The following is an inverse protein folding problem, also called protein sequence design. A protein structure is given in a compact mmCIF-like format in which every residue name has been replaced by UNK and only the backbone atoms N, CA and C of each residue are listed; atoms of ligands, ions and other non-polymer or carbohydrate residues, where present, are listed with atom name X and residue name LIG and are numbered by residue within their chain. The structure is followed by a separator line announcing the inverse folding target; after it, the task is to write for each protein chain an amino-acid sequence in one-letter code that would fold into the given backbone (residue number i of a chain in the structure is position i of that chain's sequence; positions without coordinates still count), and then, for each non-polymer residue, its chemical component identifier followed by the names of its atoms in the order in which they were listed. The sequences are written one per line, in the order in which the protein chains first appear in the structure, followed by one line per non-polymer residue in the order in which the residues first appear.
data_IF_168866079462
#
_entry.id   IF_168866079462
#
_cell.length_a   1.000
_cell.length_b   1.000
_cell.length_c   1.000
_cell.angle_alpha   90.00
_cell.angle_beta   90.00
_cell.angle_gamma   90.00
#
_symmetry.space_group_name_H-M   'P 1'
#
loop_
_entity.id
_entity.type
_entity.pdbx_description
1 polymer ?
#
# COMPACT_ATOMS: atom_id res chain seq x y z
N UNK A 1 0.05 27.66 7.96
CA UNK A 1 0.92 26.35 8.58
C UNK A 1 0.99 25.32 7.42
N UNK A 2 1.80 24.86 7.34
CA UNK A 2 2.40 23.46 6.63
C UNK A 2 2.21 22.53 7.92
N UNK A 3 1.24 21.29 8.02
CA UNK A 3 1.08 20.45 8.63
C UNK A 3 2.34 19.62 8.23
N UNK A 4 3.45 19.51 8.74
CA UNK A 4 4.65 18.79 9.09
C UNK A 4 3.99 17.17 9.10
N UNK A 5 3.68 16.42 8.17
CA UNK A 5 3.49 14.31 8.60
C UNK A 5 4.88 14.47 8.44
N UNK A 6 5.57 14.25 9.57
CA UNK A 6 6.50 13.56 9.95
C UNK A 6 7.41 12.44 8.64
N UNK A 7 6.42 12.01 8.05
CA UNK A 7 6.29 10.72 7.54
C UNK A 7 5.93 10.71 6.33
N UNK A 8 6.24 10.90 4.97
CA UNK A 8 5.71 10.95 3.34
C UNK A 8 4.89 9.81 3.30
N UNK A 9 4.23 9.94 1.77
CA UNK A 9 3.48 8.94 1.42
C UNK A 9 4.16 7.61 1.11
N UNK A 10 3.89 6.60 1.17
CA UNK A 10 4.87 5.60 0.74
C UNK A 10 4.57 5.24 -0.72
N UNK A 11 3.31 5.11 -1.05
CA UNK A 11 3.01 4.93 -1.81
C UNK A 11 1.88 5.74 -3.13
N UNK A 12 2.15 6.33 -4.38
CA UNK A 12 1.59 7.23 -5.82
C UNK A 12 0.81 5.85 -6.19
N UNK A 13 -0.83 6.45 -6.13
CA UNK A 13 -1.77 5.98 -7.51
C UNK A 13 -1.26 6.49 -8.73
N UNK A 14 -1.16 5.52 -9.08
CA UNK A 14 -0.35 5.86 -10.64
C UNK A 14 -1.55 6.13 -11.81
N UNK A 15 -1.79 7.49 -12.19
CA UNK A 15 -2.85 7.59 -13.26
C UNK A 15 -3.18 6.75 -14.64
N UNK A 16 -2.23 6.18 -15.25
CA UNK A 16 -2.23 5.44 -15.90
C UNK A 16 -2.69 3.90 -16.19
N UNK A 17 -1.78 3.16 -14.89
CA UNK A 17 -1.72 1.93 -14.59
C UNK A 17 -3.39 1.65 -13.81
N UNK A 18 -3.44 3.18 -12.81
CA UNK A 18 -3.93 2.84 -11.71
C UNK A 18 -3.85 1.71 -10.32
N UNK A 19 -2.52 1.68 -10.19
CA UNK A 19 -1.91 0.86 -9.29
C UNK A 19 -1.01 2.05 -8.74
N UNK A 20 -0.74 1.29 -7.40
CA UNK A 20 -0.31 1.88 -6.58
C UNK A 20 1.04 1.55 -6.62
N UNK A 21 2.28 2.34 -6.66
CA UNK A 21 3.31 2.02 -7.14
C UNK A 21 4.21 2.41 -5.75
N UNK A 22 5.42 1.96 -6.04
CA UNK A 22 6.65 2.56 -4.48
C UNK A 22 7.46 3.94 -5.29
N UNK A 23 8.34 4.45 -4.76
CA UNK A 23 8.91 5.47 -5.10
C UNK A 23 9.94 5.01 -5.83
N UNK A 24 10.05 3.91 -5.79
CA UNK A 24 11.32 3.28 -6.34
C UNK A 24 11.39 2.63 -8.26
N UNK A 25 9.96 2.95 -8.01
CA UNK A 25 9.10 2.64 -8.98
C UNK A 25 8.95 3.45 -10.39
N UNK A 26 9.32 5.21 -10.11
CA UNK A 26 8.48 5.88 -10.99
C UNK A 26 9.76 7.37 -10.88
N UNK A 27 9.36 7.64 -12.06
CA UNK A 27 10.10 8.84 -12.23
C UNK A 27 10.23 10.18 -11.51
N UNK A 28 11.01 10.81 -10.80
CA UNK A 28 11.51 11.70 -10.11
C UNK A 28 10.40 13.01 -10.31
N UNK A 29 9.99 13.65 -9.00
CA UNK A 29 9.18 14.73 -9.03
C UNK A 29 8.31 14.54 -9.78
N UNK A 30 7.39 15.35 -10.30
CA UNK A 30 5.80 15.82 -11.09
C UNK A 30 5.77 14.50 -12.10
N UNK A 31 7.16 14.31 -12.85
CA UNK A 31 6.56 13.08 -14.02
C UNK A 31 6.58 11.42 -13.08
N UNK A 32 6.39 11.19 -12.28
CA UNK A 32 5.81 10.25 -11.62
C UNK A 32 3.97 9.89 -11.91
N UNK A 33 3.43 11.00 -12.46
CA UNK A 33 1.90 10.74 -12.44
C UNK A 33 1.53 10.27 -11.63
N UNK A 34 1.96 10.24 -10.69
CA UNK A 34 0.88 9.79 -9.30
C UNK A 34 0.14 10.99 -8.66
N UNK A 35 -1.11 10.14 -7.85
CA UNK A 35 -1.73 11.35 -7.17
C UNK A 35 -1.69 10.10 -5.88
N UNK A 36 -2.05 11.39 -4.64
CA UNK A 36 -2.51 11.13 -3.47
C UNK A 36 -4.22 10.52 -3.47
N UNK A 37 -3.61 9.04 -2.78
CA UNK A 37 -5.36 7.98 -2.85
C UNK A 37 -6.14 8.45 -2.21
N UNK A 38 -5.81 9.54 -0.70
CA UNK A 38 -6.65 10.37 0.05
C UNK A 38 -7.58 11.19 -0.74
N UNK A 39 -6.70 12.57 -1.02
CA UNK A 39 -7.11 13.35 -1.48
C UNK A 39 -7.42 13.97 -2.97
N UNK A 40 -6.70 12.87 -3.98
CA UNK A 40 -6.69 13.18 -4.85
C UNK A 40 -5.68 14.15 -5.66
N UNK A 41 -5.11 14.49 -5.12
CA UNK A 41 -4.09 16.29 -5.09
C UNK A 41 -2.66 15.14 -5.70
N UNK A 42 -2.34 15.89 -6.72
CA UNK A 42 -0.97 15.45 -7.66
C UNK A 42 0.19 15.04 -6.34
N UNK A 43 1.09 14.24 -6.38
CA UNK A 43 2.37 13.93 -5.62
C UNK A 43 3.48 14.40 -6.58
N UNK A 44 4.56 14.73 -5.68
CA UNK A 44 5.87 14.99 -5.95
C UNK A 44 6.72 13.39 -5.75
N UNK A 45 7.41 12.81 -6.34
CA UNK A 45 8.33 11.67 -5.66
C UNK A 45 9.57 12.15 -5.18
N UNK A 46 10.14 12.67 -4.21
CA UNK A 46 11.26 13.62 -3.39
C UNK A 46 12.13 11.89 -3.55
N UNK A 47 12.85 11.74 -4.80
CA UNK A 47 13.91 11.27 -4.89
C UNK A 47 15.22 11.85 -4.20
N UNK A 48 16.10 11.87 -3.43
CA UNK A 48 17.05 12.30 -3.40
C UNK A 48 18.58 11.70 -1.95
N UNK A 49 19.43 12.33 -1.94
CA UNK A 49 20.57 11.79 -1.26
C UNK A 49 20.66 11.89 0.44
N UNK A 50 19.80 12.59 0.63
CA UNK A 50 19.81 12.94 2.29
C UNK A 50 18.39 12.43 3.12
N UNK A 51 17.58 12.80 2.04
CA UNK A 51 16.09 11.96 2.86
C UNK A 51 15.81 10.54 2.76
N UNK A 52 15.21 9.85 3.15
CA UNK A 52 14.19 8.69 2.73
C UNK A 52 13.25 9.02 1.39
N UNK A 53 13.42 8.61 0.56
CA UNK A 53 12.40 8.61 -0.83
C UNK A 53 11.29 8.72 0.15
N UNK A 54 10.24 9.53 0.09
CA UNK A 54 8.84 9.84 -0.25
C UNK A 54 8.02 10.52 -1.25
N UNK A 55 7.09 10.27 -1.17
CA UNK A 55 5.92 10.99 -2.06
C UNK A 55 5.53 12.55 -1.17
N UNK A 56 5.22 13.71 -1.52
CA UNK A 56 4.73 14.61 -1.30
C UNK A 56 3.61 15.31 -2.04
N UNK A 57 2.63 16.05 -1.63
CA UNK A 57 1.91 16.79 -2.50
C UNK A 57 2.51 17.66 -3.27
N UNK A 58 2.03 17.78 -4.59
CA UNK A 58 2.57 19.07 -5.03
C UNK A 58 2.48 20.37 -4.73
N UNK A 59 0.95 20.54 -4.09
CA UNK A 59 0.58 21.64 -3.65
C UNK A 59 0.08 21.33 -2.06
N UNK A 60 -0.41 22.78 -1.71
CA UNK A 60 -1.27 22.89 -0.18
C UNK A 60 -2.45 22.22 -0.32
N UNK A 61 -3.02 20.76 0.48
CA UNK A 61 -4.05 20.09 0.93
C UNK A 61 -5.07 21.35 1.69
N UNK A 62 -5.73 21.65 1.31
CA UNK A 62 -7.07 21.86 2.31
C UNK A 62 -7.53 21.27 3.44
N UNK A 63 -6.95 21.74 4.94
CA UNK A 63 -7.39 20.29 6.14
C UNK A 63 -6.01 18.85 6.05
N UNK A 64 -6.96 18.36 7.30
CA UNK A 64 -6.07 17.46 7.21
C UNK A 64 -6.29 16.09 6.22
N UNK A 65 -5.05 15.49 5.79
CA UNK A 65 -4.92 14.55 4.70
C UNK A 65 -4.42 13.18 4.91
N UNK A 66 -5.18 12.15 5.37
CA UNK A 66 -4.55 10.73 5.68
C UNK A 66 -3.76 9.97 4.23
N UNK A 67 -2.92 10.72 3.40
CA UNK A 67 -2.35 9.79 2.58
C UNK A 67 -1.29 9.04 2.67
N UNK A 68 -0.72 8.88 4.29
CA UNK A 68 0.17 7.85 4.82
C UNK A 68 -0.86 6.58 4.68
N UNK A 69 -2.22 6.58 5.54
CA UNK A 69 -2.48 5.60 5.66
C UNK A 69 -3.48 4.96 4.54
N UNK A 70 -4.14 5.58 3.91
CA UNK A 70 -4.80 5.64 2.66
C UNK A 70 -3.93 4.83 1.75
N UNK A 71 -2.59 5.26 1.44
CA UNK A 71 -1.53 4.63 0.51
C UNK A 71 -1.00 3.32 0.84
N UNK A 72 -1.21 2.86 2.21
CA UNK A 72 -0.74 2.01 2.79
C UNK A 72 -1.83 0.62 2.78
N UNK A 73 -3.11 1.43 3.05
CA UNK A 73 -4.33 0.26 3.09
C UNK A 73 -4.60 0.06 1.28
N UNK A 74 -4.38 1.39 0.34
CA UNK A 74 -4.82 0.65 -0.80
C UNK A 74 -3.61 -0.14 -1.72
N UNK A 75 -2.43 -0.16 -1.18
CA UNK A 75 -1.59 -1.57 -1.55
C UNK A 75 -1.37 -2.47 -0.93
N UNK A 76 -1.74 -2.77 0.44
CA UNK A 76 -2.02 -3.65 0.99
C UNK A 76 -3.04 -4.57 0.03
N UNK A 77 -4.82 -3.84 0.14
CA UNK A 77 -6.00 -4.62 -0.80
C UNK A 77 -5.21 -4.76 -2.31
N UNK A 78 -4.53 -3.95 -3.41
CA UNK A 78 -3.88 -4.40 -4.29
C UNK A 78 -3.16 -5.68 -4.09
N UNK A 79 -2.23 -6.17 -3.25
CA UNK A 79 -1.30 -7.26 -2.90
C UNK A 79 -2.41 -8.33 -2.85
N UNK A 80 -3.08 -8.01 -2.03
CA UNK A 80 -3.99 -9.19 -1.37
C UNK A 80 -5.29 -9.64 -2.94
N UNK A 81 -5.61 -8.77 -3.55
CA UNK A 81 -6.10 -8.89 -5.11
C UNK A 81 -5.73 -9.46 -6.12
N UNK A 82 -4.32 -9.43 -6.25
CA UNK A 82 -2.93 -9.79 -6.69
C UNK A 82 -2.96 -11.20 -6.52
N UNK A 83 -2.32 -11.61 -5.38
CA UNK A 83 -2.04 -12.75 -4.85
C UNK A 83 -3.24 -14.01 -4.53
N UNK A 84 -4.29 -13.51 -4.09
CA UNK A 84 -5.72 -14.14 -3.68
C UNK A 84 -5.04 -15.18 -2.65
N UNK A 85 -4.09 -14.79 -2.07
CA UNK A 85 -3.80 -15.68 -0.84
C UNK A 85 -2.91 -14.58 0.55
N UNK A 86 -3.12 -15.27 1.60
CA UNK A 86 -2.58 -14.52 3.09
C UNK A 86 -2.04 -15.72 3.85
N UNK A 87 -0.78 -15.39 4.41
CA UNK A 87 0.03 -16.13 4.73
C UNK A 87 -0.17 -15.73 6.60
N UNK A 88 -0.48 -16.65 7.00
CA UNK A 88 -0.76 -16.77 8.69
C UNK A 88 0.17 -17.73 9.42
N UNK A 89 1.28 -17.60 10.60
CA UNK A 89 2.92 -17.67 11.12
C UNK A 89 1.46 -19.00 11.97
N UNK A 90 0.82 -19.02 12.45
CA UNK A 90 -0.38 -20.24 13.16
C UNK A 90 -1.05 -20.23 12.38
N UNK A 91 -2.56 -20.89 12.92
CA UNK A 91 -3.57 -21.06 12.39
C UNK A 91 -4.36 -21.85 13.95
N UNK A 92 -5.67 -21.68 14.24
CA UNK A 92 -6.04 -21.39 15.16
C UNK A 92 -6.38 -23.06 15.60
N UNK A 93 -5.44 -23.92 15.68
CA UNK A 93 -6.05 -25.42 16.33
C UNK A 93 -4.75 -26.01 16.87
N UNK A 94 -2.97 -25.41 16.82
CA UNK A 94 -2.15 -26.00 16.79
C UNK A 94 -1.59 -26.81 15.45
N UNK A 95 -2.45 -26.14 14.72
CA UNK A 95 -1.50 -26.55 12.92
C UNK A 95 -0.50 -25.35 12.80
N UNK A 96 0.27 -26.47 12.19
CA UNK A 96 1.61 -25.67 11.44
C UNK A 96 0.82 -23.93 10.33
N UNK A 97 1.89 -23.17 10.35
CA UNK A 97 0.84 -21.95 10.07
C UNK A 97 1.30 -21.88 8.43
N UNK A 98 0.68 -21.36 7.49
CA UNK A 98 0.74 -21.31 5.83
C UNK A 98 -0.06 -20.41 4.86
N UNK A 99 0.20 -20.39 3.69
CA UNK A 99 -0.46 -19.42 2.91
C UNK A 99 -1.93 -19.91 3.05
N UNK A 100 -2.60 -19.00 3.18
CA UNK A 100 -4.72 -20.03 2.76
C UNK A 100 -5.21 -19.23 1.80
N UNK A 101 -5.91 -19.86 0.97
CA UNK A 101 -6.68 -18.75 -0.18
C UNK A 101 -7.77 -17.91 0.43
N UNK A 102 -7.79 -16.28 -0.06
CA UNK A 102 -8.61 -15.39 0.21
C UNK A 102 -10.24 -16.23 -0.02
N UNK A 103 -9.99 -16.93 -0.78
CA UNK A 103 -11.87 -17.58 -0.63
C UNK A 103 -11.99 -18.28 0.43
N UNK A 104 -11.22 -19.18 1.25
CA UNK A 104 -11.32 -19.39 2.42
C UNK A 104 -11.17 -18.77 3.27
N UNK A 105 -10.47 -17.29 3.79
CA UNK A 105 -10.84 -16.35 4.43
C UNK A 105 -11.96 -15.74 3.94
N UNK A 106 -12.85 -15.62 3.26
CA UNK A 106 -14.37 -15.02 3.20
C UNK A 106 -15.10 -16.22 3.68
N UNK A 107 -14.96 -17.42 3.13
CA UNK A 107 -16.16 -18.46 3.72
C UNK A 107 -16.28 -18.46 5.06
N UNK A 108 -17.63 -18.57 5.73
CA UNK A 108 -17.98 -18.78 6.85
C UNK A 108 -17.20 -20.52 7.48
N UNK A 109 -16.75 -21.11 7.00
CA UNK A 109 -16.51 -22.06 7.08
C UNK A 109 -15.05 -22.44 7.81
N UNK A 110 -14.97 -23.39 8.90
CA UNK A 110 -14.20 -23.67 9.19
C UNK A 110 -12.51 -23.86 8.57
N UNK A 111 -11.69 -22.56 8.54
CA UNK A 111 -10.15 -23.56 7.82
C UNK A 111 -9.62 -24.34 8.07
N UNK A 112 -9.73 -25.61 7.95
CA UNK A 112 -8.93 -26.32 8.57
C UNK A 112 -8.44 -26.86 7.02
N UNK A 113 -7.24 -27.05 6.69
CA UNK A 113 -6.68 -27.50 5.08
C UNK A 113 -5.42 -26.84 4.50
N UNK A 114 -4.73 -25.92 5.23
CA UNK A 114 -3.81 -25.26 4.57
C UNK A 114 -2.29 -26.14 4.92
N UNK A 115 -1.98 -27.33 3.40
CA UNK A 115 -1.11 -28.33 3.67
C UNK A 115 0.46 -27.03 3.57
N UNK A 116 1.22 -26.56 4.19
CA UNK A 116 2.44 -26.83 3.75
C UNK A 116 3.51 -27.18 2.59
N UNK A 117 2.99 -26.90 1.38
CA UNK A 117 3.72 -27.26 0.64
C UNK A 117 5.26 -25.96 -0.02
N UNK A 118 6.39 -26.10 0.49
CA UNK A 118 7.39 -24.78 0.03
C UNK A 118 7.61 -25.05 -1.32
#
# INVERSE_FOLDING_TARGET
MRKSYTFGIPFGLQRESGLFLDITEVSRGIDCNCICPACKTDLLAKQGEVKLWHFSHSTAVAGDCDGLMEAIRGKIIEVINEHQVLGFPNLLAGDDGGPVSLNEVIGSGSMFGGTADL
#
